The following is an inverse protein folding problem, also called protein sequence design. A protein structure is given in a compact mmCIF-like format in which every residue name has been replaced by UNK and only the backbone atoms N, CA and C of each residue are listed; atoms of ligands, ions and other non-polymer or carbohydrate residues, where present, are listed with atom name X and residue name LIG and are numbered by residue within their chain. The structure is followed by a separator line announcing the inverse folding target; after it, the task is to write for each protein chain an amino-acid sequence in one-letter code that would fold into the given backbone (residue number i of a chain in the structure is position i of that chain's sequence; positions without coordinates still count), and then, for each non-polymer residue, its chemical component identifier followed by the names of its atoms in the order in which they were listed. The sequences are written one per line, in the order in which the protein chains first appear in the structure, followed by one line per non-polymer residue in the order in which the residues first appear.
data_IF_265011014170
#
_entry.id   IF_265011014170
#
_cell.length_a   1.000
_cell.length_b   1.000
_cell.length_c   1.000
_cell.angle_alpha   90.00
_cell.angle_beta   90.00
_cell.angle_gamma   90.00
#
_symmetry.space_group_name_H-M   'P 1'
#
loop_
_entity.id
_entity.type
_entity.pdbx_description
1 polymer ?
#
# COMPACT_ATOMS: atom_id res chain seq x y z
N UNK A 1 -3.73 -7.63 9.93
CA UNK A 1 -2.72 -7.79 9.11
C UNK A 1 -2.81 -6.65 8.75
N UNK A 2 -1.42 -5.88 7.94
CA UNK A 2 -1.31 -5.11 6.53
C UNK A 2 -0.75 -6.00 5.45
N UNK A 3 -1.51 -6.14 4.10
CA UNK A 3 -0.75 -6.52 2.94
C UNK A 3 -0.22 -4.97 2.03
N UNK A 4 1.04 -4.26 2.05
CA UNK A 4 1.56 -3.50 1.17
C UNK A 4 2.17 -4.16 -0.03
N UNK A 5 1.29 -3.49 -0.88
CA UNK A 5 2.39 -3.60 -2.44
C UNK A 5 2.88 -2.71 -2.98
N UNK A 6 4.14 -2.29 -3.30
CA UNK A 6 5.06 -1.33 -3.59
C UNK A 6 4.91 -1.57 -5.21
N UNK A 7 5.27 -1.12 -5.94
CA UNK A 7 5.91 -0.84 -7.00
C UNK A 7 6.40 0.59 -8.13
N UNK A 8 6.62 0.68 -9.49
CA UNK A 8 6.48 1.61 -9.80
C UNK A 8 5.78 1.11 -11.64
N UNK A 9 4.94 1.65 -12.11
CA UNK A 9 4.75 1.35 -13.44
C UNK A 9 5.85 2.15 -14.60
N UNK A 10 6.52 1.10 -15.67
CA UNK A 10 6.93 1.19 -16.64
C UNK A 10 6.42 2.33 -17.78
N UNK A 11 5.44 1.52 -18.01
CA UNK A 11 4.36 2.24 -19.00
C UNK A 11 3.03 3.39 -18.55
N UNK A 12 3.88 4.73 -18.09
CA UNK A 12 3.55 5.28 -17.75
C UNK A 12 2.29 6.32 -18.74
N UNK A 13 2.36 5.84 -20.32
CA UNK A 13 1.26 6.34 -21.16
C UNK A 13 0.34 5.74 -21.06
N UNK A 14 -0.23 4.19 -20.38
CA UNK A 14 -1.02 3.32 -20.47
C UNK A 14 -1.66 3.83 -18.77
N UNK A 15 -1.12 4.92 -18.13
CA UNK A 15 -1.68 4.92 -16.83
C UNK A 15 -3.35 4.94 -16.63
N UNK A 16 -4.18 5.50 -17.06
CA UNK A 16 -5.39 5.29 -17.08
C UNK A 16 -6.18 4.44 -17.24
N UNK A 17 -5.49 3.06 -18.08
CA UNK A 17 -5.88 2.01 -18.10
C UNK A 17 -5.26 0.92 -16.73
N UNK A 18 -4.00 1.08 -16.75
CA UNK A 18 -3.87 0.50 -15.09
C UNK A 18 -4.36 1.31 -14.06
N UNK A 19 -4.86 2.06 -13.76
CA UNK A 19 -5.67 2.46 -12.59
C UNK A 19 -6.92 1.91 -12.77
N UNK A 20 -7.65 1.65 -13.66
CA UNK A 20 -9.39 1.43 -14.04
C UNK A 20 -8.82 -0.29 -14.16
N UNK A 21 -7.69 -1.18 -14.30
CA UNK A 21 -7.24 -2.40 -13.90
C UNK A 21 -7.35 -2.56 -12.69
N UNK A 22 -6.73 -1.80 -12.23
CA UNK A 22 -6.13 -1.96 -10.52
C UNK A 22 -7.51 -1.66 -9.86
N UNK A 23 -8.33 -0.35 -9.98
CA UNK A 23 -9.02 -0.21 -9.27
C UNK A 23 -10.61 -1.96 -9.39
N UNK A 24 -10.37 -2.18 -10.35
CA UNK A 24 -11.23 -3.52 -11.05
C UNK A 24 -10.29 -4.81 -9.52
N UNK A 25 -8.99 -4.79 -9.63
CA UNK A 25 -7.90 -5.92 -9.00
C UNK A 25 -8.46 -5.54 -7.42
N UNK A 26 -8.64 -4.00 -6.84
CA UNK A 26 -9.01 -4.01 -5.86
C UNK A 26 -10.48 -4.83 -4.83
N UNK A 27 -11.15 -4.79 -5.90
CA UNK A 27 -12.75 -4.95 -5.50
C UNK A 27 -12.56 -6.53 -5.93
N UNK A 28 -11.39 -7.28 -6.59
CA UNK A 28 -11.43 -8.66 -6.96
C UNK A 28 -10.81 -9.09 -5.47
N UNK A 29 -9.93 -8.57 -5.26
CA UNK A 29 -9.16 -8.50 -3.68
C UNK A 29 -10.14 -8.74 -2.33
N UNK A 30 -10.74 -7.71 -2.45
CA UNK A 30 -11.96 -7.48 -1.25
C UNK A 30 -13.48 -8.84 -1.58
N UNK A 31 -13.39 -9.37 -2.50
CA UNK A 31 -14.13 -10.55 -2.77
C UNK A 31 -13.60 -11.72 -2.34
N UNK A 32 -12.27 -12.05 -1.65
CA UNK A 32 -11.67 -13.14 -0.85
C UNK A 32 -12.07 -13.11 0.40
N UNK A 33 -12.52 -14.08 1.36
CA UNK A 33 -12.81 -14.15 2.51
C UNK A 33 -11.35 -13.76 3.40
N UNK A 34 -11.67 -12.87 4.44
CA UNK A 34 -10.39 -12.23 5.03
C UNK A 34 -9.63 -11.02 4.29
N UNK A 35 -9.96 -10.66 3.52
CA UNK A 35 -9.75 -9.35 2.68
C UNK A 35 -10.80 -8.22 3.42
N UNK A 36 -10.06 -7.31 3.81
CA UNK A 36 -11.35 -5.94 4.74
C UNK A 36 -11.38 -4.94 4.31
N UNK A 37 -10.45 -4.28 3.75
CA UNK A 37 -9.65 -3.10 3.23
C UNK A 37 -9.21 -2.40 2.13
N UNK A 38 -8.99 -2.00 1.21
CA UNK A 38 -8.39 -1.58 0.43
C UNK A 38 -7.67 -0.05 -0.08
N UNK A 39 -6.72 0.23 0.31
CA UNK A 39 -6.50 1.91 -0.78
C UNK A 39 -5.11 2.24 -1.61
N UNK A 40 -5.34 2.58 -2.41
CA UNK A 40 -4.31 3.11 -2.67
C UNK A 40 -3.81 4.87 -3.05
N UNK A 41 -2.26 4.58 -2.94
CA UNK A 41 -1.87 6.17 -2.89
C UNK A 41 -0.25 6.19 -4.04
N UNK A 42 -0.20 7.25 -4.04
CA UNK A 42 0.88 7.85 -5.16
C UNK A 42 1.60 9.07 -3.88
N UNK A 43 3.21 8.71 -4.56
CA UNK A 43 3.80 9.64 -4.00
C UNK A 43 4.05 11.04 -4.99
N UNK A 44 4.04 11.98 -4.40
CA UNK A 44 3.88 13.08 -4.59
C UNK A 44 5.40 13.93 -4.83
N UNK A 45 6.44 12.73 -5.58
CA UNK A 45 8.02 12.99 -5.52
C UNK A 45 8.57 12.11 -6.25
N UNK A 46 9.20 12.23 -7.20
CA UNK A 46 9.65 10.42 -7.13
C UNK A 46 9.92 9.68 -6.31
N UNK A 47 10.01 8.53 -6.78
CA UNK A 47 10.34 7.17 -5.54
C UNK A 47 10.83 6.27 -6.33
N UNK A 48 11.60 5.25 -6.20
CA UNK A 48 11.45 3.81 -6.73
C UNK A 48 10.28 3.01 -7.04
N UNK A 49 9.39 3.04 -5.98
CA UNK A 49 7.84 2.82 -5.93
C UNK A 49 6.93 3.37 -5.72
N UNK A 50 6.93 4.60 -6.62
CA UNK A 50 6.21 5.48 -6.50
C UNK A 50 4.41 5.08 -6.33
N UNK A 51 4.27 4.11 -6.04
CA UNK A 51 2.59 3.43 -5.97
C UNK A 51 2.51 2.19 -4.85
N UNK A 52 1.55 3.13 -3.97
CA UNK A 52 1.59 1.90 -2.61
C UNK A 52 0.35 1.58 -2.51
N UNK A 53 -0.29 0.06 -2.69
CA UNK A 53 -1.64 0.20 -1.67
C UNK A 53 -1.31 -0.70 -0.58
N UNK A 54 -2.63 -0.78 0.14
CA UNK A 54 -2.74 -1.02 1.64
C UNK A 54 -3.99 -1.87 1.47
N UNK A 55 -3.54 -2.82 1.61
CA UNK A 55 -4.88 -4.34 1.78
C UNK A 55 -4.56 -5.25 3.06
N UNK A 56 -5.74 -4.66 4.21
CA UNK A 56 -6.33 -4.97 5.57
C UNK A 56 -6.73 -6.18 4.90
N UNK A 57 -5.82 -7.59 5.73
CA UNK A 57 -6.42 -9.04 6.04
C UNK A 57 -6.31 -9.28 7.30
N UNK A 58 -7.03 -10.46 7.15
CA UNK A 58 -6.92 -11.36 8.75
C UNK A 58 -6.15 -11.67 9.37
N UNK A 59 -5.43 -13.33 8.26
CA UNK A 59 -4.21 -13.26 8.39
C UNK A 59 -3.40 -13.94 6.98
N UNK A 60 -2.34 -14.48 7.61
CA UNK A 60 -1.43 -14.35 6.59
C UNK A 60 -1.78 -16.01 5.46
N UNK A 61 -2.84 -16.75 6.31
CA UNK A 61 -2.91 -18.38 5.31
C UNK A 61 -3.62 -17.93 4.43
N UNK A 62 -3.96 -16.44 4.52
CA UNK A 62 -5.32 -16.44 2.68
C UNK A 62 -4.24 -16.54 1.74
N UNK A 63 -2.70 -16.09 1.82
CA UNK A 63 -1.67 -16.49 0.67
C UNK A 63 -1.44 -17.55 0.06
N UNK A 64 -1.52 -18.36 1.14
CA UNK A 64 -1.22 -19.87 0.82
C UNK A 64 -2.61 -20.32 0.55
N UNK A 65 -3.94 -20.14 0.73
CA UNK A 65 -5.18 -20.51 0.47
C UNK A 65 -5.62 -20.72 -1.16
N UNK A 66 -6.71 -21.57 -1.69
CA UNK A 66 -6.30 -21.40 -3.05
C UNK A 66 -7.46 -20.75 -3.55
N UNK A 67 -8.28 -19.66 -3.05
CA UNK A 67 -8.77 -18.90 -3.55
C UNK A 67 -7.98 -17.72 -4.04
N UNK A 68 -7.12 -16.94 -3.07
CA UNK A 68 -6.13 -16.10 -3.23
C UNK A 68 -5.24 -16.88 -4.35
N UNK A 69 -4.53 -17.54 -4.31
CA UNK A 69 -3.52 -18.36 -5.74
C UNK A 69 -4.10 -17.77 -6.75
N UNK A 70 -6.00 -18.52 -7.24
CA UNK A 70 -6.51 -18.48 -8.15
C UNK A 70 -6.71 -16.88 -8.88
N UNK A 71 -7.37 -16.42 -7.95
CA UNK A 71 -7.57 -14.73 -7.81
C UNK A 71 -6.99 -14.21 -8.28
N UNK A 72 -5.86 -13.99 -7.18
CA UNK A 72 -5.46 -12.50 -7.10
C UNK A 72 -3.53 -12.67 -6.58
N UNK A 73 -3.10 -14.10 -6.39
CA UNK A 73 -1.99 -14.39 -6.70
C UNK A 73 -0.88 -13.69 -7.55
N UNK A 74 0.31 -13.64 -7.49
CA UNK A 74 0.97 -12.68 -8.30
C UNK A 74 1.13 -12.58 -10.07
N UNK A 75 1.07 -14.21 -10.41
CA UNK A 75 0.62 -14.71 -11.66
C UNK A 75 -0.81 -13.87 -12.16
N UNK A 76 -1.81 -13.43 -11.49
CA UNK A 76 -3.26 -12.86 -11.92
C UNK A 76 -2.95 -11.17 -11.95
N UNK A 77 -2.03 -10.83 -12.07
CA UNK A 77 -1.54 -9.46 -12.82
C UNK A 77 -1.77 -8.85 -14.28
N UNK A 78 -1.78 -10.31 -14.80
CA UNK A 78 -2.12 -10.33 -16.44
C UNK A 78 -0.92 -9.57 -17.12
N UNK A 79 -1.57 -8.76 -17.99
CA UNK A 79 -0.45 -8.09 -18.73
C UNK A 79 0.58 -7.38 -17.96
N UNK A 80 0.07 -6.54 -16.97
CA UNK A 80 0.40 -5.47 -16.39
C UNK A 80 2.01 -6.03 -15.62
N UNK A 81 1.66 -7.28 -15.34
CA UNK A 81 3.00 -7.71 -14.48
C UNK A 81 4.43 -7.44 -14.81
N UNK A 82 4.65 -7.58 -16.64
CA UNK A 82 5.65 -7.24 -17.41
C UNK A 82 6.11 -5.83 -17.75
N UNK A 83 5.12 -4.91 -16.70
CA UNK A 83 4.80 -3.86 -17.20
C UNK A 83 5.45 -2.46 -15.60
N UNK A 84 5.26 -3.72 -14.63
CA UNK A 84 5.72 -3.21 -13.33
C UNK A 84 7.56 -3.44 -13.03
N UNK A 85 7.87 -2.76 -12.51
CA UNK A 85 9.28 -2.81 -11.72
C UNK A 85 9.59 -2.53 -9.79
N UNK A 86 10.28 -2.91 -9.57
CA UNK A 86 10.28 -2.43 -8.01
C UNK A 86 9.20 -2.94 -6.95
N UNK A 87 8.91 -4.21 -7.27
CA UNK A 87 7.45 -4.95 -7.06
C UNK A 87 8.26 -5.66 -5.70
N UNK A 88 7.16 -4.66 -4.44
CA UNK A 88 7.21 -5.49 -3.33
C UNK A 88 6.35 -5.77 -2.22
N UNK A 89 5.79 -7.30 -2.05
CA UNK A 89 4.55 -7.69 -1.41
C UNK A 89 5.13 -7.79 0.03
N UNK A 90 4.94 -7.38 0.77
CA UNK A 90 5.00 -7.47 2.50
C UNK A 90 4.06 -7.89 2.87
N UNK A 91 4.03 -8.49 4.20
CA UNK A 91 2.34 -8.58 5.12
C UNK A 91 3.41 -7.76 6.61
N UNK A 92 2.43 -6.79 7.16
CA UNK A 92 2.97 -6.54 8.27
C UNK A 92 1.90 -6.83 9.74
N UNK A 93 2.57 -6.94 10.71
CA UNK A 93 1.84 -6.65 12.17
C UNK A 93 1.37 -5.82 12.20
N UNK A 94 0.05 -5.34 11.78
CA UNK A 94 -0.35 -3.75 12.60
C UNK A 94 -2.26 -4.19 11.98
N UNK A 95 -2.91 -4.31 13.45
CA UNK A 95 -4.27 -4.61 14.01
C UNK A 95 -5.22 -4.56 12.54
N UNK A 96 -4.97 -2.58 11.89
CA UNK A 96 -6.05 -1.97 11.21
C UNK A 96 -4.89 -1.19 10.06
N UNK A 97 -5.52 -1.21 9.09
CA UNK A 97 -4.93 -0.08 8.01
C UNK A 97 -5.85 0.77 8.31
N UNK A 98 -4.26 2.42 7.87
CA UNK A 98 -5.19 3.62 8.31
C UNK A 98 -6.27 3.54 7.38
N UNK A 99 -7.34 4.62 7.47
CA UNK A 99 -8.33 5.10 6.75
C UNK A 99 -7.75 6.49 6.19
N UNK A 100 -7.28 7.05 5.31
CA UNK A 100 -6.21 8.26 4.40
C UNK A 100 -7.38 8.98 4.04
N UNK A 101 -8.31 10.19 4.70
CA UNK A 101 -8.93 10.97 3.73
C UNK A 101 -8.43 11.50 2.99
N UNK A 102 -9.17 11.54 1.30
CA UNK A 102 -8.62 12.54 0.41
C UNK A 102 -7.50 13.56 0.37
N UNK A 103 -8.18 14.56 1.40
CA UNK A 103 -7.80 15.92 1.92
C UNK A 103 -6.64 15.60 2.72
N UNK A 104 -5.83 14.23 3.28
CA UNK A 104 -4.76 13.88 3.74
C UNK A 104 -3.50 13.32 3.04
N UNK A 105 -2.33 12.81 3.54
CA UNK A 105 -1.30 12.38 3.43
C UNK A 105 -0.74 10.83 4.12
N UNK A 106 -0.85 10.16 3.13
CA UNK A 106 0.00 8.95 4.26
C UNK A 106 1.46 9.38 3.84
N UNK A 107 1.98 9.07 4.68
CA UNK A 107 3.44 9.29 5.15
C UNK A 107 4.03 7.69 5.19
N UNK A 108 5.01 7.29 4.30
CA UNK A 108 5.45 5.57 4.75
C UNK A 108 7.28 6.19 4.92
N UNK A 109 7.60 5.79 6.27
CA UNK A 109 8.47 5.89 6.90
C UNK A 109 9.33 4.80 6.85
N UNK A 110 10.98 4.18 6.52
CA UNK A 110 11.81 3.41 6.24
C UNK A 110 12.37 2.66 7.78
N UNK A 111 12.56 2.02 8.08
CA UNK A 111 13.31 1.41 9.10
C UNK A 111 14.01 2.38 9.26
N UNK A 112 14.50 2.81 10.73
CA UNK A 112 15.28 3.64 11.45
C UNK A 112 14.92 5.19 11.14
N UNK A 113 14.08 5.02 10.92
CA UNK A 113 13.20 6.99 10.49
C UNK A 113 12.63 7.32 12.52
N UNK A 114 12.53 8.75 12.50
CA UNK A 114 11.88 8.88 13.66
C UNK A 114 10.64 8.25 13.86
N UNK A 115 10.61 8.36 15.38
CA UNK A 115 9.32 7.90 15.97
C UNK A 115 8.23 8.77 15.72
N UNK A 116 8.28 9.69 15.68
CA UNK A 116 7.40 10.51 15.17
C UNK A 116 7.56 11.94 14.33
N UNK A 117 6.51 12.50 13.59
CA UNK A 117 6.85 13.55 12.60
C UNK A 117 6.23 14.70 12.86
N UNK A 118 6.67 15.67 12.50
CA UNK A 118 6.32 17.31 12.77
C UNK A 118 5.83 18.04 14.25
N UNK A 119 4.28 18.07 14.49
CA UNK A 119 3.98 18.34 15.53
C UNK A 119 3.69 17.40 16.13
N UNK A 120 4.43 16.52 16.51
CA UNK A 120 3.93 14.86 17.38
C UNK A 120 2.99 13.87 16.55
N UNK A 121 2.52 14.10 15.49
CA UNK A 121 2.56 12.92 14.71
C UNK A 121 3.21 11.45 14.76
N UNK A 122 2.30 10.74 16.02
CA UNK A 122 3.40 9.10 15.84
C UNK A 122 3.31 8.79 14.85
N UNK A 123 4.23 8.13 14.81
CA UNK A 123 4.68 7.29 13.57
C UNK A 123 3.95 5.67 14.17
N UNK A 124 3.13 5.08 13.48
CA UNK A 124 2.38 3.39 13.87
C UNK A 124 3.66 2.24 13.23
N UNK A 125 4.57 2.06 13.59
CA UNK A 125 5.35 1.22 13.61
C UNK A 125 5.31 -0.23 13.57
N UNK A 126 4.93 -1.01 12.16
CA UNK A 126 4.75 -2.54 11.63
C UNK A 126 5.96 -3.37 11.09
N UNK A 127 6.06 -4.33 11.65
CA UNK A 127 7.27 -5.85 11.66
C UNK A 127 6.50 -6.26 10.51
N UNK A 128 7.67 -6.29 9.38
CA UNK A 128 7.04 -7.80 8.76
C UNK A 128 7.03 -8.81 9.03
N UNK A 129 6.18 -9.85 8.72
CA UNK A 129 5.34 -11.09 8.69
C UNK A 129 4.89 -12.01 7.84
N UNK A 130 5.82 -11.69 6.48
CA UNK A 130 5.22 -12.81 5.28
C UNK A 130 5.32 -11.87 4.21
N UNK A 131 5.08 -12.44 3.21
CA UNK A 131 4.99 -12.62 1.77
C UNK A 131 6.71 -12.16 1.57
N UNK A 132 7.44 -11.42 0.83
CA UNK A 132 8.74 -10.65 0.15
C UNK A 132 9.63 -10.44 1.02
N UNK A 133 9.11 -10.00 2.47
CA UNK A 133 9.68 -9.33 3.50
C UNK A 133 11.21 -8.38 3.17
N UNK A 134 10.62 -7.62 2.03
CA UNK A 134 11.91 -7.15 1.47
C UNK A 134 12.45 -5.59 2.23
N UNK A 135 11.99 -5.81 3.15
CA UNK A 135 12.01 -4.71 4.57
C UNK A 135 11.90 -5.33 5.68
N UNK A 136 13.07 -5.15 6.92
CA UNK A 136 11.92 -5.78 8.56
C UNK A 136 10.71 -4.73 8.94
N UNK A 137 10.84 -3.56 8.68
CA UNK A 137 10.27 -2.80 9.84
C UNK A 137 9.70 -1.68 8.59
N UNK A 138 8.40 -1.24 8.90
CA UNK A 138 8.16 0.22 7.79
C UNK A 138 7.32 1.18 9.32
N UNK A 139 7.18 1.91 8.79
CA UNK A 139 6.34 3.34 9.48
C UNK A 139 5.55 3.89 8.83
N UNK A 140 4.09 4.20 9.22
CA UNK A 140 2.84 4.77 8.86
C UNK A 140 2.79 5.98 9.64
N UNK A 141 2.21 7.31 8.86
CA UNK A 141 1.80 8.28 9.30
C UNK A 141 0.69 8.90 8.54
N UNK A 142 -0.38 9.36 9.09
CA UNK A 142 -1.23 10.24 8.54
C UNK A 142 -1.46 11.63 9.04
N UNK A 143 -1.46 12.34 8.18
CA UNK A 143 -1.10 14.16 8.37
C UNK A 143 -2.01 15.28 7.03
N UNK A 144 -2.04 16.09 8.16
CA UNK A 144 -2.34 16.91 6.82
C UNK A 144 -1.40 17.38 5.57
N UNK A 145 -1.79 17.47 4.14
CA UNK A 145 -0.99 18.12 3.25
C UNK A 145 -0.14 19.19 3.78
N UNK A 146 -0.32 19.98 4.11
CA UNK A 146 0.37 21.35 4.62
C UNK A 146 1.81 20.73 5.35
N UNK A 147 1.82 19.70 6.42
CA UNK A 147 2.86 19.12 7.37
C UNK A 147 3.43 17.93 6.75
N UNK A 148 2.56 17.12 5.62
CA UNK A 148 3.61 16.37 4.99
C UNK A 148 4.25 16.60 4.31
N UNK A 149 4.15 17.49 3.46
CA UNK A 149 4.35 17.90 2.14
C UNK A 149 6.30 18.57 1.85
N UNK A 150 5.86 19.41 3.58
CA UNK A 150 7.68 19.58 3.98
C UNK A 150 8.41 18.41 3.94
N UNK A 151 7.91 17.25 4.42
CA UNK A 151 8.85 15.84 4.19
C UNK A 151 9.44 15.55 3.21
N UNK A 152 9.06 16.02 1.13
CA UNK A 152 9.36 15.40 0.52
C UNK A 152 11.14 16.12 0.71
N UNK A 153 11.39 15.10 -0.06
CA UNK A 153 13.15 14.90 -0.16
C UNK A 153 13.66 14.38 1.05
N UNK A 154 12.95 14.25 2.37
CA UNK A 154 13.60 13.50 3.59
C UNK A 154 14.03 12.28 3.34
N UNK A 155 15.32 11.62 3.00
CA UNK A 155 15.83 10.21 3.37
C UNK A 155 15.00 9.37 4.37
N UNK A 156 14.70 8.43 3.44
CA UNK A 156 13.68 7.28 4.36
C UNK A 156 12.31 7.76 4.12
N UNK A 157 12.14 8.97 3.63
CA UNK A 157 10.41 8.83 3.64
C UNK A 157 9.62 9.30 2.28
N UNK A 158 8.49 8.31 2.09
CA UNK A 158 7.55 8.99 1.09
C UNK A 158 6.52 9.33 1.48
N UNK A 159 5.69 10.82 1.16
CA UNK A 159 5.14 11.42 1.28
C UNK A 159 3.82 11.06 -0.08
N UNK A 160 2.93 10.23 0.15
CA UNK A 160 2.05 10.04 -0.94
C UNK A 160 0.82 10.11 -0.72
N UNK A 161 0.10 10.98 -1.98
CA UNK A 161 -1.39 11.10 -2.33
C UNK A 161 -2.16 10.11 -2.18
N UNK A 162 -3.26 9.72 -1.60
CA UNK A 162 -4.70 8.76 -1.67
C UNK A 162 -5.49 8.84 -3.32
N UNK A 163 -4.81 7.98 -3.85
CA UNK A 163 -5.90 7.96 -5.44
C UNK A 163 -7.27 7.60 -5.38
N UNK A 164 -7.78 7.73 -4.67
CA UNK A 164 -9.13 6.50 -4.34
C UNK A 164 -9.47 6.75 -2.57
N UNK A 165 -10.62 6.42 -2.00
CA UNK A 165 -11.57 6.73 -0.77
C UNK A 165 -10.85 5.05 -0.99
N UNK A 166 -10.95 4.74 1.03
CA UNK A 166 -10.72 3.35 1.45
C UNK A 166 -11.88 2.79 1.00
N UNK A 167 -11.30 1.55 0.37
CA UNK A 167 -12.66 0.65 -0.04
C UNK A 167 -13.01 -0.43 1.11
N UNK A 168 -14.19 -0.97 1.58
CA UNK A 168 -14.02 -1.79 2.63
C UNK A 168 -15.08 -3.39 1.61
N UNK A 169 -14.57 -3.98 2.53
CA UNK A 169 -15.54 -5.45 2.01
C UNK A 169 -16.87 -5.02 2.49
N UNK A 170 -17.91 -5.24 1.39
CA UNK A 170 -19.44 -5.35 1.92
C UNK A 170 -19.47 -6.46 2.89
N UNK A 171 -20.69 -6.02 4.07
CA UNK A 171 -20.35 -7.14 5.43
C UNK A 171 -20.53 -8.29 4.45
N UNK A 172 -20.45 -9.74 4.43
CA UNK A 172 -21.19 -11.05 4.21
C UNK A 172 -22.09 -11.20 5.66
#
# INVERSE_FOLDING_TARGET
MIYMVEMALLDTARRAEWDTWYASHQHRLLSIPGFRASQRFEAIHPAPSPFVALHQVDSADIFTGPTYKAKAGPTNTGEWQSKMNNWHRNLFAMDRSPDVPMDARLVVVEDGGPAALGDRVTVQWMDAVGLDRSVKRRGLAVMPPTTADRLVGTPGMRVLKPLAPRLTSSGA
#
